data_IF_658996024522
#
_entry.id   IF_658996024522
#
_cell.length_a   1.000
_cell.length_b   1.000
_cell.length_c   1.000
_cell.angle_alpha   90.00
_cell.angle_beta   90.00
_cell.angle_gamma   90.00
#
_symmetry.space_group_name_H-M   'P 1'
#
loop_
_entity.id
_entity.type
_entity.pdbx_description
1 polymer ?
#
# COMPACT_ATOMS: atom_id res chain seq x y z
N UNK A 1 28.96 37.48 36.73
CA UNK A 1 28.36 38.01 35.52
C UNK A 1 29.02 37.56 34.10
N UNK A 2 30.17 38.13 34.63
CA UNK A 2 30.86 38.18 33.01
C UNK A 2 31.75 37.09 32.77
N UNK A 3 31.29 35.57 33.22
CA UNK A 3 31.73 34.42 32.86
C UNK A 3 30.42 33.90 32.18
N UNK A 4 29.57 34.04 33.06
CA UNK A 4 27.62 33.39 32.33
C UNK A 4 27.23 33.49 30.93
N UNK A 5 27.71 35.35 31.05
CA UNK A 5 27.40 36.02 29.53
C UNK A 5 28.33 35.71 28.47
N UNK A 6 29.72 35.27 28.67
CA UNK A 6 30.60 34.63 28.00
C UNK A 6 30.31 33.10 27.21
N UNK A 7 29.80 32.32 28.42
CA UNK A 7 29.43 30.94 27.87
C UNK A 7 27.91 31.61 26.87
N UNK A 8 26.79 31.79 27.54
CA UNK A 8 25.89 32.22 26.69
C UNK A 8 26.08 32.33 25.20
N UNK A 9 26.92 33.40 25.05
CA UNK A 9 27.35 34.17 23.97
C UNK A 9 27.59 32.53 23.14
N UNK A 10 29.46 31.79 23.27
CA UNK A 10 29.63 30.40 23.01
C UNK A 10 28.15 30.00 22.44
N UNK A 11 27.18 29.85 23.42
CA UNK A 11 26.34 28.70 23.38
C UNK A 11 25.34 28.89 22.36
N UNK A 12 25.30 29.92 22.13
CA UNK A 12 24.47 31.02 21.09
C UNK A 12 24.89 30.72 19.98
N UNK A 13 26.33 30.90 19.71
CA UNK A 13 26.62 30.86 18.33
C UNK A 13 26.87 29.26 17.91
N UNK A 14 27.47 28.54 18.95
CA UNK A 14 27.01 26.76 18.80
C UNK A 14 25.62 26.39 18.08
N UNK A 15 25.20 26.92 18.96
CA UNK A 15 23.22 26.44 18.49
C UNK A 15 23.04 27.41 17.19
N UNK A 16 23.58 28.34 16.92
CA UNK A 16 22.98 29.26 15.43
C UNK A 16 23.98 28.49 14.14
N UNK A 17 25.26 28.05 14.86
CA UNK A 17 25.86 27.49 13.75
C UNK A 17 25.23 25.68 13.24
N UNK A 18 24.82 25.21 13.95
CA UNK A 18 24.10 24.14 14.07
C UNK A 18 22.86 24.15 13.05
N UNK A 19 22.19 25.17 13.46
CA UNK A 19 20.96 25.48 12.97
C UNK A 19 21.12 25.84 11.07
N UNK A 20 22.41 26.30 11.01
CA UNK A 20 22.58 26.75 9.82
C UNK A 20 22.68 25.58 8.92
N UNK A 21 23.89 25.09 9.51
CA UNK A 21 24.20 23.92 8.73
C UNK A 21 23.09 22.96 8.84
N UNK A 22 22.48 22.34 9.64
CA UNK A 22 21.14 21.97 9.78
C UNK A 22 20.23 21.90 8.30
N UNK A 23 20.01 23.51 8.26
CA UNK A 23 19.42 23.60 7.60
C UNK A 23 20.05 23.99 5.60
N UNK A 24 21.30 23.88 5.55
CA UNK A 24 21.77 24.32 4.09
C UNK A 24 21.69 22.52 3.88
N UNK A 25 22.02 21.25 4.70
CA UNK A 25 22.13 20.12 4.81
C UNK A 25 20.67 19.67 3.98
N UNK A 26 19.66 20.10 5.22
CA UNK A 26 18.16 20.25 4.52
C UNK A 26 17.62 20.40 2.86
N UNK A 27 18.34 21.59 2.60
CA UNK A 27 18.28 22.31 0.91
C UNK A 27 18.64 21.46 0.00
N UNK A 28 19.66 20.52 0.10
CA UNK A 28 20.11 19.36 -0.41
C UNK A 28 19.87 18.00 -0.53
N UNK A 29 18.53 18.06 0.57
CA UNK A 29 18.17 16.37 0.33
C UNK A 29 16.76 16.77 -0.80
N UNK A 30 16.43 16.43 -1.48
CA UNK A 30 14.96 16.38 -2.62
C UNK A 30 14.28 15.91 -1.92
N UNK A 31 12.97 17.06 -1.95
CA UNK A 31 11.90 16.18 -1.64
C UNK A 31 10.95 15.42 -2.23
N UNK A 32 10.08 14.30 -1.59
CA UNK A 32 8.90 14.20 -2.90
C UNK A 32 8.50 14.67 -3.24
N UNK A 33 6.96 14.55 -4.60
CA UNK A 33 5.82 14.79 -4.67
C UNK A 33 5.48 15.35 -3.68
N UNK A 34 5.13 15.07 -2.11
CA UNK A 34 4.34 15.70 -0.90
C UNK A 34 4.95 16.64 -0.57
N UNK A 35 6.24 16.75 -0.74
CA UNK A 35 7.22 17.92 0.06
C UNK A 35 7.85 17.27 1.04
N UNK A 36 7.74 15.62 1.09
CA UNK A 36 8.00 14.76 2.27
C UNK A 36 10.36 14.82 2.05
N UNK A 37 11.08 15.18 2.91
CA UNK A 37 12.65 14.37 3.26
C UNK A 37 12.59 12.96 3.01
N UNK A 38 13.61 12.60 2.44
CA UNK A 38 13.83 11.25 2.68
C UNK A 38 15.75 11.40 2.92
N UNK A 39 16.47 10.38 4.07
CA UNK A 39 17.40 10.01 4.03
C UNK A 39 17.25 8.65 4.34
N UNK A 40 17.96 7.69 3.27
CA UNK A 40 17.62 6.31 2.68
C UNK A 40 15.71 5.80 3.29
N UNK A 41 15.65 5.20 3.62
CA UNK A 41 14.46 5.11 4.64
C UNK A 41 13.70 5.56 5.26
N UNK A 42 14.65 6.89 5.43
CA UNK A 42 14.07 7.20 7.00
C UNK A 42 13.29 8.61 6.75
N UNK A 43 11.82 8.86 7.29
CA UNK A 43 11.63 10.10 6.75
C UNK A 43 11.87 11.58 8.18
N UNK A 44 12.72 12.06 7.36
CA UNK A 44 13.55 13.62 8.27
C UNK A 44 12.02 14.91 8.32
N UNK A 45 12.04 15.07 9.25
CA UNK A 45 10.97 16.33 9.86
C UNK A 45 10.88 17.41 8.91
N UNK A 46 10.00 18.14 9.07
CA UNK A 46 9.15 17.83 9.76
C UNK A 46 8.22 17.05 8.78
N UNK A 47 6.91 16.09 9.02
CA UNK A 47 6.42 15.16 8.31
C UNK A 47 5.61 15.63 8.17
N UNK A 48 5.49 15.09 6.30
CA UNK A 48 4.17 15.73 5.82
C UNK A 48 3.36 14.36 5.07
N UNK A 49 2.12 14.56 5.32
CA UNK A 49 1.11 13.89 5.11
C UNK A 49 1.09 13.72 3.62
N UNK A 50 0.97 12.00 3.09
CA UNK A 50 1.43 11.72 1.51
C UNK A 50 0.12 12.18 0.48
N UNK A 51 0.05 13.35 0.70
CA UNK A 51 -1.57 13.69 -0.01
C UNK A 51 -1.84 13.41 -1.38
N UNK A 52 -0.54 13.18 -2.20
CA UNK A 52 -0.13 12.99 -3.82
C UNK A 52 -0.57 11.78 -4.12
N UNK A 53 0.32 11.28 -3.44
CA UNK A 53 0.41 9.49 -3.20
C UNK A 53 -0.69 9.06 -2.87
N UNK A 54 -1.46 9.05 -2.06
CA UNK A 54 -3.10 8.50 -1.73
C UNK A 54 -3.68 9.31 -2.71
N UNK A 55 -4.12 10.21 -3.73
CA UNK A 55 -4.49 10.54 -4.43
C UNK A 55 -3.99 9.73 -5.77
N UNK A 56 -3.05 9.47 -5.81
CA UNK A 56 -2.50 8.29 -7.39
C UNK A 56 -2.75 7.00 -6.89
N UNK A 57 -2.52 6.77 -5.67
CA UNK A 57 -3.33 5.29 -5.33
C UNK A 57 -4.79 4.90 -5.32
N UNK A 58 -5.39 6.10 -5.11
CA UNK A 58 -7.15 5.65 -5.66
C UNK A 58 -7.48 5.98 -6.68
N UNK A 59 -6.85 6.65 -7.61
CA UNK A 59 -6.88 7.00 -9.32
C UNK A 59 -6.66 5.75 -9.79
N UNK A 60 -5.67 4.97 -9.17
CA UNK A 60 -5.00 3.53 -9.58
C UNK A 60 -6.17 2.35 -9.46
N UNK A 61 -6.56 2.61 -8.14
CA UNK A 61 -7.80 1.73 -7.74
C UNK A 61 -9.05 2.25 -8.33
N UNK A 62 -9.15 3.45 -8.41
CA UNK A 62 -10.70 3.67 -9.34
C UNK A 62 -10.49 2.98 -10.80
N UNK A 63 -9.38 3.07 -11.10
CA UNK A 63 -8.60 2.43 -12.90
C UNK A 63 -8.82 0.80 -12.33
N UNK A 64 -9.19 0.39 -11.88
CA UNK A 64 -9.72 -1.38 -11.36
C UNK A 64 -7.90 -1.86 -10.67
N UNK A 65 -6.92 -1.55 -10.51
CA UNK A 65 -5.66 -2.09 -10.04
C UNK A 65 -5.59 -2.90 -8.89
N UNK A 66 -7.04 -2.73 -8.49
CA UNK A 66 -8.11 -3.72 -6.95
C UNK A 66 -8.07 -5.36 -7.41
N UNK A 67 -8.02 -5.83 -6.79
CA UNK A 67 -8.45 -7.45 -6.42
C UNK A 67 -9.97 -7.27 -6.28
N UNK A 68 -10.40 -6.47 -5.81
CA UNK A 68 -11.93 -6.09 -5.27
C UNK A 68 -12.58 -4.90 -6.18
N UNK A 69 -13.62 -4.97 -6.82
CA UNK A 69 -14.36 -3.60 -7.07
C UNK A 69 -15.39 -3.79 -6.38
N UNK A 70 -16.32 -2.37 -6.33
CA UNK A 70 -17.35 -1.86 -5.22
C UNK A 70 -18.58 -2.21 -6.42
N UNK A 71 -19.61 -2.74 -5.38
CA UNK A 71 -20.90 -3.10 -6.30
C UNK A 71 -21.95 -2.70 -5.83
N UNK A 72 -22.88 -1.87 -6.21
CA UNK A 72 -23.94 -1.29 -5.33
C UNK A 72 -24.74 -2.22 -4.70
N UNK A 73 -24.79 -3.85 -4.91
CA UNK A 73 -26.09 -4.42 -4.04
C UNK A 73 -24.64 -5.50 -3.11
N UNK A 74 -23.58 -5.46 -3.14
CA UNK A 74 -23.04 -6.75 -2.21
C UNK A 74 -21.88 -5.80 -1.76
N UNK A 75 -21.63 -4.22 -1.92
CA UNK A 75 -20.09 -4.15 -1.52
C UNK A 75 -19.44 -4.44 -2.26
N UNK A 76 -18.10 -4.87 -1.44
CA UNK A 76 -17.11 -5.08 -2.13
C UNK A 76 -16.71 -6.89 -2.54
N UNK A 77 -16.84 -6.93 -3.80
CA UNK A 77 -16.35 -8.34 -4.30
C UNK A 77 -15.00 -8.31 -5.05
N UNK A 78 -14.75 -9.55 -5.39
CA UNK A 78 -13.86 -10.32 -6.54
C UNK A 78 -13.91 -9.41 -7.85
N UNK A 79 -13.01 -8.52 -8.53
CA UNK A 79 -13.30 -8.10 -9.24
C UNK A 79 -12.77 -9.66 -10.54
N UNK A 80 -13.67 -9.62 -11.99
CA UNK A 80 -13.37 -10.65 -12.04
C UNK A 80 -12.12 -10.42 -13.48
N UNK A 81 -11.39 -11.20 -13.71
CA UNK A 81 -10.08 -11.69 -14.31
C UNK A 81 -8.96 -10.43 -13.26
N UNK A 82 -9.31 -10.48 -12.22
CA UNK A 82 -8.03 -9.86 -11.25
C UNK A 82 -7.14 -10.98 -11.04
N UNK A 83 -5.57 -10.00 -11.29
CA UNK A 83 -4.21 -11.05 -10.65
C UNK A 83 -4.13 -10.53 -9.41
N UNK A 84 -3.48 -10.82 -8.54
CA UNK A 84 -2.93 -10.00 -7.49
C UNK A 84 -1.54 -9.46 -7.91
N UNK A 85 -0.38 -8.56 -7.21
CA UNK A 85 0.29 -8.08 -7.64
C UNK A 85 1.52 -8.68 -7.65
N UNK A 86 1.73 -9.91 -6.46
CA UNK A 86 2.12 -10.72 -6.39
C UNK A 86 2.15 -12.15 -7.00
N UNK A 87 1.24 -12.18 -7.90
CA UNK A 87 0.27 -13.01 -9.03
C UNK A 87 0.01 -14.48 -8.25
N UNK A 88 -0.09 -14.55 -7.04
CA UNK A 88 -0.40 -15.62 -6.10
C UNK A 88 -2.29 -16.23 -5.53
N UNK A 89 -2.49 -15.32 -6.24
CA UNK A 89 -4.15 -14.81 -6.33
C UNK A 89 -4.98 -14.29 -8.10
N UNK A 90 -5.53 -15.38 -7.95
CA UNK A 90 -6.30 -15.21 -9.64
C UNK A 90 -8.02 -15.43 -8.96
N UNK A 91 -8.54 -14.30 -9.81
CA UNK A 91 -9.79 -14.37 -9.72
C UNK A 91 -10.43 -14.51 -11.47
N UNK A 92 -11.69 -15.73 -12.02
CA UNK A 92 -12.12 -16.04 -13.02
C UNK A 92 -12.71 -15.26 -13.24
N UNK A 93 -13.36 -15.25 -14.53
CA UNK A 93 -14.47 -14.24 -15.37
C UNK A 93 -15.62 -13.90 -14.75
N UNK A 94 -16.28 -15.18 -13.99
CA UNK A 94 -17.21 -14.87 -12.95
C UNK A 94 -17.09 -14.19 -11.76
N UNK A 95 -15.82 -13.89 -11.42
CA UNK A 95 -15.26 -12.83 -9.91
C UNK A 95 -15.25 -13.96 -8.92
N UNK A 96 -14.72 -15.43 -9.47
CA UNK A 96 -14.33 -16.43 -8.35
C UNK A 96 -13.39 -16.43 -7.75
N UNK A 97 -12.93 -17.16 -6.97
CA UNK A 97 -11.54 -17.21 -7.03
C UNK A 97 -11.67 -19.10 -6.50
N UNK A 98 -10.64 -19.88 -7.42
CA UNK A 98 -10.46 -20.98 -7.58
C UNK A 98 -9.17 -21.63 -7.51
N UNK A 99 -9.73 -22.93 -6.18
CA UNK A 99 -7.66 -23.55 -6.07
C UNK A 99 -7.56 -24.42 -6.96
N UNK A 100 -8.87 -24.70 -7.81
CA UNK A 100 -8.81 -25.96 -8.80
C UNK A 100 -8.26 -25.66 -10.21
N UNK A 101 -7.12 -26.82 -10.61
CA UNK A 101 -7.02 -27.08 -11.83
C UNK A 101 -8.06 -26.27 -13.32
N UNK A 102 -7.31 -25.03 -13.97
CA UNK A 102 -8.25 -24.60 -14.96
C UNK A 102 -8.98 -25.55 -15.98
N UNK A 103 -8.73 -26.70 -15.99
CA UNK A 103 -9.28 -27.59 -17.08
C UNK A 103 -10.61 -28.12 -15.98
N UNK A 104 -10.73 -27.67 -14.78
CA UNK A 104 -12.32 -27.89 -14.34
C UNK A 104 -13.38 -27.16 -14.22
N UNK A 105 -13.01 -25.82 -14.85
CA UNK A 105 -14.27 -25.03 -15.21
C UNK A 105 -14.75 -25.16 -16.31
N UNK A 106 -14.14 -25.75 -17.20
CA UNK A 106 -14.80 -26.39 -18.68
C UNK A 106 -15.68 -27.64 -18.38
N UNK A 107 -15.44 -28.23 -17.38
CA UNK A 107 -16.90 -29.43 -17.38
C UNK A 107 -18.22 -29.22 -17.16
N UNK A 108 -18.96 -29.77 -18.10
CA UNK A 108 -20.64 -29.61 -18.20
C UNK A 108 -21.08 -30.01 -16.91
N UNK A 109 -22.29 -28.44 -16.55
CA UNK A 109 -22.18 -28.72 -15.21
C UNK A 109 -23.64 -29.60 -14.47
N UNK A 110 -23.49 -30.57 -15.90
CA UNK A 110 -24.54 -31.69 -15.67
C UNK A 110 -23.71 -33.27 -14.71
N UNK A 111 -22.91 -33.29 -14.81
CA UNK A 111 -22.15 -33.59 -14.33
C UNK A 111 -21.75 -33.96 -12.86
N UNK A 112 -21.68 -32.52 -12.31
CA UNK A 112 -20.84 -32.06 -11.13
C UNK A 112 -21.40 -31.20 -10.23
N UNK A 113 -21.30 -31.11 -8.77
CA UNK A 113 -21.46 -30.90 -7.77
C UNK A 113 -20.53 -29.51 -7.63
N UNK A 114 -21.05 -28.15 -7.67
CA UNK A 114 -19.86 -27.16 -7.19
C UNK A 114 -20.93 -26.43 -5.74
N UNK A 115 -19.80 -26.20 -5.42
CA UNK A 115 -20.39 -25.64 -3.57
C UNK A 115 -19.40 -24.22 -3.87
N UNK A 116 -20.59 -23.35 -3.41
CA UNK A 116 -19.69 -21.69 -3.49
C UNK A 116 -20.07 -21.60 -1.93
N UNK A 117 -18.73 -21.04 -1.41
CA UNK A 117 -18.38 -20.29 -0.27
C UNK A 117 -18.60 -18.96 -0.19
N UNK A 118 -19.17 -18.14 1.00
CA UNK A 118 -19.76 -17.29 0.98
C UNK A 118 -18.83 -16.42 2.40
N UNK A 119 -17.99 -15.56 2.90
CA UNK A 119 -17.39 -15.54 3.83
C UNK A 119 -16.89 -14.11 3.93
N UNK A 120 -15.57 -14.05 4.72
CA UNK A 120 -14.62 -12.94 4.81
C UNK A 120 -13.67 -13.59 4.28
N UNK A 121 -12.05 -12.94 4.56
CA UNK A 121 -10.52 -13.03 4.25
C UNK A 121 -10.77 -14.75 4.40
N UNK A 122 -11.07 -15.20 5.85
CA UNK A 122 -11.04 -16.33 5.36
C UNK A 122 -11.36 -17.78 4.67
N UNK A 123 -12.80 -17.27 3.92
CA UNK A 123 -13.54 -18.10 3.35
C UNK A 123 -12.78 -17.50 1.80
N UNK A 124 -12.15 -16.58 1.48
CA UNK A 124 -11.55 -16.08 0.29
C UNK A 124 -10.03 -16.33 0.07
N UNK A 125 -9.48 -16.96 1.90
CA UNK A 125 -7.82 -17.38 1.75
C UNK A 125 -6.96 -16.50 1.41
N UNK A 126 -7.03 -15.13 1.85
CA UNK A 126 -6.71 -14.22 2.27
C UNK A 126 -4.95 -14.62 2.61
N UNK A 127 -3.76 -13.89 2.22
CA UNK A 127 -2.34 -14.17 2.16
C UNK A 127 -1.68 -15.72 1.77
N UNK A 128 -3.01 -16.38 1.40
CA UNK A 128 -2.23 -17.64 0.58
C UNK A 128 -2.31 -17.80 -0.75
N UNK A 129 -1.48 -18.65 -1.78
CA UNK A 129 -1.97 -18.91 -2.99
C UNK A 129 -3.09 -19.45 -3.34
N UNK A 130 -3.38 -19.52 -4.83
CA UNK A 130 -4.49 -20.04 -5.17
C UNK A 130 -4.57 -21.92 -4.59
N UNK A 131 -3.15 -22.52 -4.89
CA UNK A 131 -2.74 -24.14 -4.51
C UNK A 131 -3.13 -24.87 -2.94
N UNK A 132 -2.59 -23.03 -2.16
CA UNK A 132 -2.80 -23.61 -0.33
C UNK A 132 -4.55 -22.97 -0.07
N UNK A 133 -4.63 -22.06 -0.85
CA UNK A 133 -6.55 -21.88 -0.31
C UNK A 133 -6.94 -23.26 -0.23
N UNK A 134 -8.38 -23.29 0.66
CA UNK A 134 -9.66 -24.21 0.67
C UNK A 134 -10.62 -24.30 -0.12
N UNK A 135 -10.88 -23.51 -0.45
CA UNK A 135 -12.32 -23.09 -1.94
C UNK A 135 -11.14 -23.90 -2.83
#
# INVERSE_FOLDING_TARGET
MRFLSRAAVMLFGLLLAFGVGEWIVRQQIPADEDGQRWQGRTRLPPWRFPMQQIHDRLAALDKGESLFLIDSDLGWRPRPGARSLDGKVNIDESGMRQNANPALATEDTATVFRIVTIGDSFTFGDEVSDSETWP
#
